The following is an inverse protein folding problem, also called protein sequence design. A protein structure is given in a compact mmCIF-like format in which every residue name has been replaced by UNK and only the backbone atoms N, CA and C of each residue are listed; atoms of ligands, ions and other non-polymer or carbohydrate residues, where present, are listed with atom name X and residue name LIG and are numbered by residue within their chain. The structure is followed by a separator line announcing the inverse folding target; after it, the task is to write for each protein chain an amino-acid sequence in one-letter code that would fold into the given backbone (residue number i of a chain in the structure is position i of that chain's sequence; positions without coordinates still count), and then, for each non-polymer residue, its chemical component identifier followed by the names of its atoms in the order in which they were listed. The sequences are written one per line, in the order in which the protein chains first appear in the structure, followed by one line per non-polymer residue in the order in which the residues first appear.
data_IF_978280462541
#
_entry.id   IF_978280462541
#
_cell.length_a   1.000
_cell.length_b   1.000
_cell.length_c   1.000
_cell.angle_alpha   90.00
_cell.angle_beta   90.00
_cell.angle_gamma   90.00
#
_symmetry.space_group_name_H-M   'P 1'
#
loop_
_entity.id
_entity.type
_entity.pdbx_description
1 polymer ?
#
# COMPACT_ATOMS: atom_id res chain seq x y z
N UNK A 1 1.81 10.95 1.94
CA UNK A 1 1.80 11.44 0.14
C UNK A 1 1.63 10.51 -0.89
N UNK A 2 1.80 8.77 -1.01
CA UNK A 2 1.86 7.96 -1.76
C UNK A 2 -0.06 7.69 -1.72
N UNK A 3 -0.58 8.14 -0.81
CA UNK A 3 -2.04 7.81 -0.69
C UNK A 3 -2.78 9.35 -1.34
N UNK A 4 -2.42 10.23 -0.91
CA UNK A 4 -2.95 11.88 -1.85
C UNK A 4 -2.64 11.33 -3.27
N UNK A 5 -1.83 10.28 -3.41
CA UNK A 5 -1.31 10.94 -4.97
C UNK A 5 -2.59 10.00 -5.93
N UNK A 6 -2.57 8.84 -4.88
CA UNK A 6 -3.37 7.36 -5.62
C UNK A 6 -4.91 8.07 -5.43
N UNK A 7 -5.21 9.13 -4.45
CA UNK A 7 -6.78 9.36 -4.45
C UNK A 7 -7.04 10.45 -6.25
N UNK A 8 -6.14 11.08 -6.29
CA UNK A 8 -5.71 11.87 -7.46
C UNK A 8 -5.69 11.08 -8.70
N UNK A 9 -5.03 9.65 -8.52
CA UNK A 9 -5.34 8.98 -9.89
C UNK A 9 -6.77 8.42 -9.70
N UNK A 10 -7.08 7.92 -8.67
CA UNK A 10 -9.16 7.43 -8.92
C UNK A 10 -9.88 8.59 -9.12
N UNK A 11 -9.67 9.69 -8.64
CA UNK A 11 -10.35 10.58 -9.74
C UNK A 11 -10.45 10.78 -11.05
N UNK A 12 -9.06 10.84 -11.53
CA UNK A 12 -8.76 10.54 -13.18
C UNK A 12 -9.21 9.55 -13.89
N UNK A 13 -9.05 8.55 -12.91
CA UNK A 13 -10.19 6.94 -13.18
C UNK A 13 -11.39 7.29 -13.36
N UNK A 14 -12.25 8.03 -12.27
CA UNK A 14 -13.71 8.22 -12.65
C UNK A 14 -14.13 9.39 -13.49
N UNK A 15 -13.21 10.29 -13.81
CA UNK A 15 -13.48 10.93 -15.80
C UNK A 15 -13.01 10.78 -16.49
N UNK A 16 -12.04 9.40 -16.55
CA UNK A 16 -11.97 8.36 -17.42
C UNK A 16 -13.23 7.66 -17.86
N UNK A 17 -13.69 7.18 -17.18
CA UNK A 17 -15.04 6.70 -17.29
C UNK A 17 -16.24 7.41 -17.94
N UNK A 18 -16.50 8.37 -16.93
CA UNK A 18 -17.68 9.61 -17.22
C UNK A 18 -17.46 9.98 -18.62
N UNK A 19 -16.29 10.34 -19.01
CA UNK A 19 -15.83 10.53 -20.85
C UNK A 19 -15.64 9.24 -21.34
N UNK A 20 -16.16 8.29 -21.38
CA UNK A 20 -16.27 7.25 -21.90
C UNK A 20 -15.02 6.82 -22.95
N UNK A 21 -13.84 6.84 -22.23
CA UNK A 21 -12.53 6.86 -22.43
C UNK A 21 -12.31 5.12 -23.18
N UNK A 22 -11.77 5.01 -23.20
CA UNK A 22 -10.96 3.65 -24.04
C UNK A 22 -10.35 2.77 -22.89
N UNK A 23 -11.15 1.64 -22.48
CA UNK A 23 -11.19 0.26 -21.80
C UNK A 23 -9.62 0.54 -21.57
N UNK A 24 -8.74 -0.40 -22.02
CA UNK A 24 -7.30 -0.32 -22.27
C UNK A 24 -6.36 0.48 -21.52
N UNK A 25 -6.77 1.82 -21.48
CA UNK A 25 -6.27 3.50 -21.03
C UNK A 25 -6.79 3.43 -19.68
N UNK A 26 -7.92 3.26 -19.21
CA UNK A 26 -8.61 3.10 -17.90
C UNK A 26 -7.83 1.86 -17.42
N UNK A 27 -7.74 0.66 -17.98
CA UNK A 27 -7.05 -0.27 -17.44
C UNK A 27 -6.11 0.50 -16.59
N UNK A 28 -4.98 0.47 -18.10
CA UNK A 28 -3.96 0.85 -17.83
C UNK A 28 -3.61 1.79 -16.41
N UNK A 29 -4.25 2.94 -16.30
CA UNK A 29 -4.38 3.88 -15.17
C UNK A 29 -4.55 3.37 -13.57
N UNK A 30 -5.62 2.16 -14.02
CA UNK A 30 -5.90 1.26 -12.56
C UNK A 30 -4.71 0.47 -11.90
N UNK A 31 -3.83 -0.08 -13.20
CA UNK A 31 -2.87 -0.91 -12.90
C UNK A 31 -1.72 0.19 -11.97
N UNK A 32 -1.36 1.44 -12.51
CA UNK A 32 -0.63 2.54 -12.01
C UNK A 32 -1.42 2.88 -10.33
N UNK A 33 -2.03 2.86 -10.51
CA UNK A 33 -2.63 3.06 -9.13
C UNK A 33 -2.69 2.25 -7.96
N UNK A 34 -3.04 0.77 -8.27
CA UNK A 34 -2.29 -0.51 -7.92
C UNK A 34 -1.21 -0.24 -7.57
N UNK A 35 0.22 -0.21 -8.40
CA UNK A 35 1.43 0.20 -7.47
C UNK A 35 1.76 0.95 -6.42
N UNK A 36 1.22 2.53 -6.80
CA UNK A 36 1.02 3.29 -6.18
C UNK A 36 0.70 3.12 -4.27
N UNK A 37 -0.52 1.96 -4.13
CA UNK A 37 -1.62 1.40 -3.21
C UNK A 37 -0.52 0.40 -2.91
N UNK A 38 0.08 -0.35 -3.35
CA UNK A 38 1.24 -1.39 -3.12
C UNK A 38 2.34 -0.76 -2.32
N UNK A 39 3.21 0.30 -2.85
CA UNK A 39 4.02 1.32 -2.53
C UNK A 39 3.63 1.74 -0.85
N UNK A 40 2.59 2.51 -0.94
CA UNK A 40 2.02 3.02 0.48
C UNK A 40 2.09 1.97 1.35
N UNK A 41 1.40 0.38 1.06
CA UNK A 41 1.33 -0.42 2.04
C UNK A 41 2.41 -0.59 2.51
N UNK A 42 3.63 -0.75 1.98
CA UNK A 42 4.48 -1.19 2.13
C UNK A 42 5.93 -0.45 3.20
N UNK A 43 5.49 0.86 2.78
CA UNK A 43 6.13 2.23 3.97
C UNK A 43 5.45 2.07 5.05
N UNK A 44 4.08 1.80 5.26
CA UNK A 44 3.09 1.82 6.07
C UNK A 44 3.53 0.19 7.51
N UNK A 45 3.58 -0.45 6.58
CA UNK A 45 4.34 -1.75 7.26
C UNK A 45 5.66 -1.89 7.93
N UNK A 46 6.50 -0.87 6.94
CA UNK A 46 7.76 -1.16 7.31
C UNK A 46 8.68 0.03 8.46
N UNK A 47 7.40 1.04 8.48
CA UNK A 47 7.48 1.60 9.61
C UNK A 47 6.44 1.38 10.51
N UNK A 48 5.82 0.34 10.91
CA UNK A 48 5.17 -0.30 12.01
C UNK A 48 6.14 -1.81 12.33
N UNK A 49 6.78 -1.92 11.51
CA UNK A 49 7.92 -3.17 11.77
C UNK A 49 9.18 -2.60 12.72
N UNK A 50 9.57 -1.20 11.92
CA UNK A 50 10.58 -0.79 12.89
C UNK A 50 10.15 -0.19 14.38
N UNK A 51 8.78 0.10 14.24
CA UNK A 51 8.26 0.73 15.54
C UNK A 51 8.39 -0.69 16.32
N UNK A 52 7.84 -1.57 15.88
CA UNK A 52 7.87 -3.23 16.71
C UNK A 52 9.05 -4.04 17.30
N UNK A 53 9.89 -3.62 15.99
CA UNK A 53 11.84 -4.33 16.48
C UNK A 53 12.54 -3.01 17.71
N UNK A 54 12.03 -2.00 17.63
CA UNK A 54 12.13 -0.62 18.70
C UNK A 54 12.32 -1.13 20.14
N UNK A 55 10.46 -1.33 20.22
CA UNK A 55 9.58 -2.21 21.16
C UNK A 55 10.43 -3.16 21.66
N UNK A 56 10.59 -4.00 20.79
CA UNK A 56 11.00 -5.86 21.20
C UNK A 56 12.59 -5.45 22.12
N UNK A 57 13.06 -4.83 21.18
CA UNK A 57 14.72 -4.54 21.95
C UNK A 57 14.43 -3.88 23.95
N UNK A 58 13.22 -3.23 23.81
CA UNK A 58 13.15 -3.08 25.56
C UNK A 58 12.45 -4.27 26.51
N UNK A 59 12.08 -4.86 25.72
CA UNK A 59 11.71 -6.32 26.48
C UNK A 59 11.95 -7.54 25.78
N UNK A 60 11.63 -8.88 26.98
CA UNK A 60 12.39 -9.75 25.83
C UNK A 60 10.76 -10.62 25.57
N UNK A 61 9.79 -10.41 25.74
CA UNK A 61 8.14 -10.85 25.52
C UNK A 61 8.14 -10.60 24.42
N UNK A 62 7.22 -11.98 23.33
CA UNK A 62 7.50 -12.18 22.06
C UNK A 62 6.08 -10.80 21.76
N UNK A 63 6.32 -10.01 20.50
CA UNK A 63 5.60 -9.34 19.87
C UNK A 63 4.23 -9.74 18.73
N UNK A 64 3.16 -10.19 19.01
CA UNK A 64 2.28 -10.68 18.22
C UNK A 64 2.03 -9.81 17.20
N UNK A 65 2.15 -8.45 17.23
CA UNK A 65 1.96 -7.35 16.43
C UNK A 65 2.71 -7.46 15.12
N UNK A 66 4.16 -8.29 15.74
CA UNK A 66 5.38 -7.77 14.90
C UNK A 66 5.09 -9.07 13.93
N UNK A 67 4.54 -10.41 14.18
CA UNK A 67 4.43 -11.45 14.05
C UNK A 67 3.56 -11.50 12.64
N UNK A 68 1.96 -10.67 13.15
CA UNK A 68 1.20 -10.17 11.86
C UNK A 68 1.64 -9.05 11.12
N UNK A 69 2.51 -8.11 11.11
CA UNK A 69 2.77 -7.16 10.24
C UNK A 69 3.58 -8.01 8.94
N UNK A 70 4.73 -8.89 9.66
CA UNK A 70 5.46 -10.10 9.08
C UNK A 70 4.55 -10.67 7.99
N UNK A 71 3.71 -11.38 8.49
CA UNK A 71 2.40 -11.82 7.92
C UNK A 71 2.30 -10.76 6.25
N UNK A 72 1.58 -9.98 6.51
CA UNK A 72 0.91 -9.18 5.79
C UNK A 72 2.41 -8.40 4.74
N UNK A 73 3.14 -8.57 5.43
CA UNK A 73 4.92 -8.43 4.54
C UNK A 73 4.77 -9.01 3.07
N UNK A 74 4.53 -10.35 3.60
CA UNK A 74 4.65 -11.61 2.57
C UNK A 74 4.05 -11.96 1.48
N UNK A 75 2.73 -11.64 1.77
CA UNK A 75 1.61 -11.42 0.62
C UNK A 75 1.71 -9.80 -0.10
N UNK A 76 2.58 -8.99 0.09
CA UNK A 76 3.35 -7.97 -0.74
C UNK A 76 4.21 -8.48 -1.38
N UNK A 77 4.49 -9.44 -0.91
CA UNK A 77 6.07 -9.58 -2.05
C UNK A 77 5.68 -10.73 -2.96
N UNK A 78 5.72 -10.89 -4.70
CA UNK A 78 5.72 -11.33 -5.27
C UNK A 78 6.37 -12.73 -5.11
#
# INVERSE_FOLDING_TARGET
RSIKIARGQLDGVLRMIEEDRYCVDISNQILATQAILKKANQEILHAHIRSCVREGLQTDEPNPKLEEALSLLEKLIP
#
